data_IF_647415558583
#
_entry.id   IF_647415558583
#
_cell.length_a   1.000
_cell.length_b   1.000
_cell.length_c   1.000
_cell.angle_alpha   90.00
_cell.angle_beta   90.00
_cell.angle_gamma   90.00
#
_symmetry.space_group_name_H-M   'P 1'
#
loop_
_entity.id
_entity.type
_entity.pdbx_description
1 polymer ?
#
# COMPACT_ATOMS: atom_id res chain seq x y z
N UNK A 1 5.04 -19.89 -14.97
CA UNK A 1 4.68 -19.87 -13.81
C UNK A 1 4.67 -18.27 -12.92
N UNK A 2 3.71 -18.61 -12.28
CA UNK A 2 3.26 -17.37 -11.46
C UNK A 2 3.15 -17.34 -10.13
N UNK A 3 4.24 -16.02 -9.25
CA UNK A 3 3.77 -16.01 -7.69
C UNK A 3 3.21 -15.06 -7.92
N UNK A 4 2.79 -14.44 -6.30
CA UNK A 4 2.02 -13.35 -5.91
C UNK A 4 2.48 -13.49 -4.29
N UNK A 5 2.89 -11.73 -4.00
CA UNK A 5 3.07 -11.86 -2.38
C UNK A 5 1.24 -11.41 -1.65
N UNK A 6 1.49 -11.79 -0.24
CA UNK A 6 0.04 -11.49 0.21
C UNK A 6 0.96 -10.77 1.43
N UNK A 7 0.97 -9.78 1.48
CA UNK A 7 1.18 -8.77 2.84
C UNK A 7 0.21 -8.59 3.99
N UNK A 8 0.02 -9.22 5.53
CA UNK A 8 -0.98 -8.67 6.49
C UNK A 8 -0.75 -7.80 6.92
N UNK A 9 -1.16 -6.90 7.34
CA UNK A 9 -1.00 -5.67 8.80
C UNK A 9 -2.27 -6.39 9.74
N UNK A 10 -1.65 -7.28 10.72
CA UNK A 10 -2.42 -7.56 11.80
C UNK A 10 -2.00 -7.11 12.87
N UNK A 11 -3.17 -6.09 13.79
CA UNK A 11 -2.93 -5.05 14.70
C UNK A 11 -3.85 -5.90 16.01
N UNK A 12 -3.86 -7.08 15.98
CA UNK A 12 -4.61 -8.20 17.19
C UNK A 12 -5.53 -7.30 18.11
N UNK A 13 -6.42 -6.47 17.41
CA UNK A 13 -7.71 -5.98 18.05
C UNK A 13 -7.23 -4.75 19.48
N UNK A 14 -6.01 -4.37 19.76
CA UNK A 14 -5.34 -3.43 20.42
C UNK A 14 -5.22 -1.92 20.24
N UNK A 15 -5.02 -1.84 19.06
CA UNK A 15 -5.40 -0.45 17.94
C UNK A 15 -6.63 -0.13 17.31
N UNK A 16 -6.57 1.26 17.09
CA UNK A 16 -8.15 1.93 16.70
C UNK A 16 -7.92 1.73 15.05
N UNK A 17 -6.38 0.96 14.49
CA UNK A 17 -6.47 0.57 13.02
C UNK A 17 -6.83 -0.32 12.33
N UNK A 18 -7.47 -0.18 11.81
CA UNK A 18 -8.05 -1.63 11.07
C UNK A 18 -7.08 -2.59 10.14
N UNK A 19 -7.13 -3.58 10.34
CA UNK A 19 -6.11 -4.69 9.58
C UNK A 19 -6.76 -4.80 8.08
N UNK A 20 -5.56 -4.76 7.33
CA UNK A 20 -5.42 -4.92 6.13
C UNK A 20 -4.70 -6.41 5.13
N UNK A 21 -5.23 -6.69 4.63
CA UNK A 21 -4.38 -7.70 3.89
C UNK A 21 -4.32 -7.06 2.27
N UNK A 22 -3.13 -6.59 1.60
CA UNK A 22 -2.61 -6.61 0.09
C UNK A 22 -2.04 -7.60 -0.63
N UNK A 23 -2.97 -7.62 -1.32
CA UNK A 23 -2.07 -8.91 -2.70
C UNK A 23 -1.56 -7.98 -4.12
N UNK A 24 0.19 -8.16 -4.17
CA UNK A 24 0.54 -7.95 -5.49
C UNK A 24 1.67 -8.98 -5.91
N UNK A 25 1.94 -8.45 -7.07
CA UNK A 25 2.72 -9.35 -8.03
C UNK A 25 3.95 -8.54 -8.59
N UNK A 26 5.04 -8.96 -8.99
CA UNK A 26 6.01 -8.48 -10.08
C UNK A 26 5.74 -8.24 -11.09
N UNK A 27 4.45 -9.04 -11.65
CA UNK A 27 3.74 -8.70 -13.59
C UNK A 27 3.41 -7.32 -13.09
N UNK A 28 3.75 -6.72 -14.53
CA UNK A 28 3.82 -5.41 -14.73
C UNK A 28 2.63 -5.38 -15.86
N UNK A 29 2.08 -6.58 -16.30
CA UNK A 29 0.85 -6.13 -17.38
C UNK A 29 -0.74 -5.81 -16.93
N UNK A 30 -0.86 -6.10 -15.27
CA UNK A 30 -2.04 -6.35 -14.56
C UNK A 30 -2.33 -5.59 -13.45
N UNK A 31 -3.14 -4.98 -12.99
CA UNK A 31 -3.45 -4.51 -11.92
C UNK A 31 -2.93 -5.29 -10.29
N UNK A 32 -1.81 -4.93 -10.28
CA UNK A 32 -0.27 -5.49 -9.80
C UNK A 32 -0.77 -5.28 -7.72
N UNK A 33 -2.36 -5.01 -7.09
CA UNK A 33 -2.04 -4.61 -6.25
C UNK A 33 -3.71 -4.62 -6.03
N UNK A 34 -3.70 -5.14 -5.02
CA UNK A 34 -5.15 -5.26 -4.12
C UNK A 34 -5.28 -5.11 -2.81
N UNK A 35 -6.13 -4.34 -2.04
CA UNK A 35 -6.34 -3.95 -0.79
C UNK A 35 -7.57 -4.79 -0.22
N UNK A 36 -7.57 -5.23 0.59
CA UNK A 36 -8.45 -6.56 1.04
C UNK A 36 -8.72 -6.34 2.58
N UNK A 37 -9.98 -6.21 3.11
CA UNK A 37 -10.33 -7.17 4.61
C UNK A 37 -9.73 -7.76 4.89
N UNK A 38 -9.62 -8.30 5.97
CA UNK A 38 -9.03 -9.51 6.41
C UNK A 38 -9.66 -10.57 7.12
N UNK A 39 -9.77 -11.20 6.63
CA UNK A 39 -10.46 -12.90 6.67
C UNK A 39 -9.96 -13.29 8.59
N UNK A 40 -10.01 -13.04 9.56
CA UNK A 40 -9.82 -13.06 10.66
C UNK A 40 -10.12 -14.92 10.75
N UNK A 41 -11.01 -15.82 10.32
CA UNK A 41 -11.02 -17.31 9.95
C UNK A 41 -9.75 -18.04 9.72
N UNK A 42 -9.35 -17.00 8.81
CA UNK A 42 -7.86 -17.59 8.08
C UNK A 42 -7.01 -16.67 7.47
N UNK A 43 -6.56 -15.97 7.87
CA UNK A 43 -5.24 -14.49 8.03
C UNK A 43 -4.68 -15.11 6.76
N UNK A 44 -4.51 -16.05 6.39
CA UNK A 44 -3.79 -16.83 4.78
C UNK A 44 -4.25 -17.70 4.17
N UNK A 45 -4.96 -17.82 3.03
CA UNK A 45 -5.15 -19.00 2.92
C UNK A 45 -4.05 -19.98 2.52
N UNK A 46 -4.93 -21.44 2.55
CA UNK A 46 -4.31 -22.73 2.82
C UNK A 46 -4.09 -23.72 1.16
N UNK A 47 -3.36 -23.73 0.90
CA UNK A 47 -3.59 -24.67 -0.77
C UNK A 47 -4.01 -25.73 -0.47
N UNK A 48 -5.05 -26.23 -1.02
CA UNK A 48 -4.73 -28.08 -1.27
C UNK A 48 -3.67 -28.24 -1.48
N UNK A 49 -3.61 -29.87 -0.91
CA UNK A 49 -2.55 -30.68 -1.27
C UNK A 49 -2.21 -30.99 -2.79
N UNK A 50 -3.55 -30.63 -3.73
CA UNK A 50 -2.97 -30.91 -4.86
C UNK A 50 -3.37 -29.82 -5.82
N UNK A 51 -3.74 -28.81 -5.60
CA UNK A 51 -3.68 -27.60 -5.88
C UNK A 51 -2.57 -27.24 -6.73
N UNK A 52 -1.53 -27.58 -7.50
CA UNK A 52 -0.42 -26.92 -7.68
C UNK A 52 -0.18 -25.43 -7.10
N UNK A 53 -0.58 -25.33 -6.11
CA UNK A 53 -0.66 -23.69 -5.30
C UNK A 53 0.44 -24.11 -4.34
N UNK A 54 1.32 -23.35 -4.33
CA UNK A 54 2.19 -23.43 -3.10
C UNK A 54 2.27 -22.43 -2.03
N UNK A 55 2.70 -22.42 -0.97
CA UNK A 55 3.12 -21.20 -0.48
C UNK A 55 4.54 -21.26 0.47
N UNK A 56 4.56 -20.05 0.99
CA UNK A 56 5.65 -20.14 2.45
C UNK A 56 4.64 -20.24 3.47
N UNK A 57 5.63 -20.89 4.81
CA UNK A 57 5.14 -20.72 6.26
C UNK A 57 5.25 -20.00 6.66
N UNK A 58 4.07 -19.19 7.58
CA UNK A 58 4.40 -18.36 8.17
C UNK A 58 3.65 -18.16 9.57
N UNK A 59 4.55 -18.34 10.52
CA UNK A 59 4.61 -18.19 12.06
C UNK A 59 3.95 -17.11 13.01
N UNK A 60 2.51 -16.84 13.27
CA UNK A 60 1.86 -16.10 13.53
C UNK A 60 2.22 -15.40 15.28
N UNK A 61 2.58 -14.58 15.50
CA UNK A 61 2.96 -14.56 17.21
C UNK A 61 2.61 -13.02 17.85
N UNK A 62 1.69 -12.45 17.58
CA UNK A 62 0.96 -11.36 18.03
C UNK A 62 0.79 -10.26 16.58
N UNK A 63 0.93 -8.92 17.23
CA UNK A 63 0.91 -7.67 16.18
C UNK A 63 1.64 -7.65 15.13
N UNK A 64 1.65 -7.26 14.00
CA UNK A 64 2.68 -7.32 13.44
C UNK A 64 2.65 -7.37 11.70
N UNK A 65 3.19 -6.85 10.91
CA UNK A 65 2.77 -7.01 8.96
C UNK A 65 3.72 -8.48 9.15
N UNK A 66 2.71 -9.25 8.40
CA UNK A 66 2.86 -10.39 7.83
C UNK A 66 3.28 -10.72 6.66
N UNK A 67 4.18 -11.70 5.91
CA UNK A 67 4.24 -11.88 4.43
C UNK A 67 4.40 -13.19 4.23
N UNK A 68 3.87 -13.81 2.94
CA UNK A 68 3.79 -14.64 2.49
C UNK A 68 3.87 -14.81 1.08
N UNK A 69 4.62 -15.80 0.45
CA UNK A 69 4.25 -15.62 -0.95
C UNK A 69 3.68 -17.00 -1.75
N UNK A 70 2.97 -16.81 -2.56
CA UNK A 70 2.56 -17.87 -3.14
C UNK A 70 3.00 -17.97 -4.72
N UNK A 71 3.03 -19.18 -5.35
CA UNK A 71 3.12 -19.65 -6.57
C UNK A 71 2.47 -20.70 -6.98
N UNK A 72 1.74 -20.85 -8.17
CA UNK A 72 2.12 -21.91 -9.24
C UNK A 72 2.48 -22.21 -10.41
N UNK A 73 2.34 -23.43 -10.52
CA UNK A 73 3.36 -24.08 -12.00
C UNK A 73 1.81 -24.69 -12.76
N UNK A 74 0.26 -24.52 -12.33
CA UNK A 74 -0.87 -25.28 -12.74
C UNK A 74 -2.21 -23.82 -13.09
N UNK A 75 -2.02 -23.02 -11.90
CA UNK A 75 -2.83 -21.85 -12.23
C UNK A 75 -2.35 -20.82 -12.56
N UNK A 76 -3.16 -20.08 -13.40
CA UNK A 76 -2.86 -18.93 -14.46
C UNK A 76 -2.37 -17.35 -13.30
N UNK A 77 -2.12 -16.31 -13.17
CA UNK A 77 -2.25 -15.22 -12.18
C UNK A 77 -3.26 -14.98 -11.38
N UNK A 78 -4.40 -14.91 -12.69
CA UNK A 78 -6.14 -14.43 -12.04
C UNK A 78 -6.30 -15.48 -11.25
N UNK A 79 -6.02 -16.77 -11.90
CA UNK A 79 -6.66 -18.11 -10.91
C UNK A 79 -6.05 -17.91 -9.24
N UNK A 80 -4.71 -17.53 -9.28
CA UNK A 80 -3.95 -17.66 -8.35
C UNK A 80 -4.20 -16.37 -7.37
N UNK A 81 -4.71 -15.12 -7.89
CA UNK A 81 -5.25 -14.20 -7.35
C UNK A 81 -6.43 -14.53 -6.56
N UNK A 82 -7.66 -14.54 -7.46
CA UNK A 82 -9.31 -15.15 -7.36
C UNK A 82 -8.58 -16.39 -6.01
N UNK A 83 -7.56 -17.26 -6.18
CA UNK A 83 -7.48 -18.35 -4.82
C UNK A 83 -7.44 -17.25 -3.67
N UNK A 84 -6.35 -16.37 -3.52
CA UNK A 84 -6.06 -15.49 -2.40
C UNK A 84 -6.85 -15.10 -1.72
N UNK A 85 -7.92 -13.81 -3.11
CA UNK A 85 -8.79 -13.38 -2.29
C UNK A 85 -10.20 -13.67 -2.24
N UNK A 86 -10.42 -15.37 -2.08
CA UNK A 86 -11.41 -15.57 -2.17
C UNK A 86 -12.37 -15.06 -0.88
N UNK A 87 -13.46 -14.78 -1.02
CA UNK A 87 -14.33 -14.52 0.12
C UNK A 87 -13.67 -13.19 1.01
N UNK A 88 -12.81 -12.42 -0.04
CA UNK A 88 -12.38 -11.27 0.41
C UNK A 88 -13.11 -10.03 0.17
N UNK A 89 -13.34 -9.30 0.90
CA UNK A 89 -13.82 -7.76 0.53
C UNK A 89 -13.02 -6.68 0.06
N UNK A 90 -12.60 -6.36 -1.16
CA UNK A 90 -12.21 -5.18 -1.71
C UNK A 90 -12.62 -4.02 -1.07
N UNK A 91 -11.41 -3.61 -0.90
CA UNK A 91 -11.26 -1.70 -0.19
C UNK A 91 -10.72 -0.97 -1.42
N UNK A 92 -10.38 -1.25 -2.69
CA UNK A 92 -9.83 -0.47 -3.57
C UNK A 92 -10.22 0.74 -3.70
N UNK A 93 -9.45 1.82 -3.86
CA UNK A 93 -9.77 3.16 -3.74
C UNK A 93 -10.79 3.92 -2.48
N UNK A 94 -11.12 2.71 -1.62
CA UNK A 94 -11.05 3.32 -0.28
C UNK A 94 -10.59 3.81 1.07
N UNK A 95 -9.94 4.88 0.91
CA UNK A 95 -8.93 5.68 2.12
C UNK A 95 -10.03 5.99 2.85
N UNK A 96 -10.69 4.94 3.79
CA UNK A 96 -10.97 4.76 5.00
C UNK A 96 -11.35 5.87 6.36
N UNK A 97 -11.74 6.58 6.24
CA UNK A 97 -12.07 7.22 7.80
C UNK A 97 -11.62 6.25 9.29
N UNK A 98 -10.29 6.38 9.91
CA UNK A 98 -10.47 5.88 10.93
C UNK A 98 -9.20 4.49 10.80
N UNK A 99 -8.82 4.59 9.65
CA UNK A 99 -7.29 3.45 9.20
C UNK A 99 -6.18 4.33 10.00
N UNK A 100 -5.35 5.59 10.05
CA UNK A 100 -4.37 5.78 10.95
C UNK A 100 -4.38 6.37 12.27
N UNK A 101 -6.01 6.87 11.89
CA UNK A 101 -6.35 7.04 13.44
C UNK A 101 -7.78 7.39 14.09
N UNK A 102 -8.60 7.37 15.39
CA UNK A 102 -9.53 6.58 15.67
C UNK A 102 -10.52 7.94 14.93
N UNK A 103 -11.86 7.17 14.34
CA UNK A 103 -12.89 8.08 13.73
C UNK A 103 -13.35 9.10 14.50
N UNK A 104 -13.64 8.88 15.74
CA UNK A 104 -13.99 10.75 16.13
C UNK A 104 -12.87 11.38 16.65
N UNK A 105 -11.65 11.15 16.51
CA UNK A 105 -10.40 12.23 16.27
C UNK A 105 -10.60 12.97 15.23
N UNK A 106 -10.45 12.04 13.77
CA UNK A 106 -10.64 12.26 12.90
C UNK A 106 -11.90 13.52 12.24
N UNK A 107 -13.07 12.81 12.88
CA UNK A 107 -14.56 13.70 12.90
C UNK A 107 -14.27 15.25 13.76
N UNK A 108 -13.79 15.17 14.77
CA UNK A 108 -13.70 16.30 16.00
C UNK A 108 -12.73 17.48 15.56
N UNK A 109 -11.42 16.93 14.48
CA UNK A 109 -10.87 17.83 13.74
C UNK A 109 -11.00 18.45 12.74
N UNK A 110 -11.94 17.54 12.38
CA UNK A 110 -12.81 18.12 10.35
C UNK A 110 -13.92 18.84 10.81
N UNK A 111 -14.41 18.45 11.94
CA UNK A 111 -15.55 19.36 12.45
C UNK A 111 -14.89 20.73 12.53
N UNK A 112 -13.66 21.13 13.35
CA UNK A 112 -13.41 21.96 13.63
C UNK A 112 -12.81 22.75 12.47
N UNK A 113 -12.00 22.39 11.84
CA UNK A 113 -11.18 23.04 10.18
C UNK A 113 -12.50 23.53 9.65
N UNK A 114 -13.73 22.90 9.15
CA UNK A 114 -14.67 23.61 8.08
C UNK A 114 -15.37 24.61 9.36
N UNK A 115 -15.45 24.28 10.10
CA UNK A 115 -16.20 25.62 11.32
C UNK A 115 -15.34 27.11 10.91
N UNK A 116 -13.86 26.84 11.40
CA UNK A 116 -12.71 28.04 11.49
C UNK A 116 -12.79 28.56 9.75
N UNK A 117 -12.93 27.77 8.54
CA UNK A 117 -13.40 27.77 7.09
C UNK A 117 -14.30 28.78 6.87
N UNK A 118 -15.03 28.44 7.43
CA UNK A 118 -16.86 28.86 7.34
C UNK A 118 -16.92 30.00 7.79
N UNK A 119 -16.52 30.33 9.05
CA UNK A 119 -16.10 31.72 9.63
C UNK A 119 -15.15 32.25 9.06
N UNK A 120 -14.02 32.13 8.61
CA UNK A 120 -12.88 33.19 7.63
C UNK A 120 -13.38 33.65 6.59
N UNK A 121 -14.32 32.85 5.67
CA UNK A 121 -14.98 32.80 4.69
C UNK A 121 -16.31 33.93 4.89
N UNK A 122 -17.33 33.91 5.75
CA UNK A 122 -18.04 34.28 6.31
C UNK A 122 -17.62 36.25 6.61
N UNK A 123 -16.14 35.66 7.59
CA UNK A 123 -15.95 37.37 7.88
C UNK A 123 -15.35 38.37 6.07
N UNK A 124 -14.55 37.52 5.19
CA UNK A 124 -14.47 38.20 4.58
C UNK A 124 -15.43 38.21 3.21
N UNK A 125 -16.65 37.80 3.20
CA UNK A 125 -17.91 38.01 2.34
C UNK A 125 -18.72 39.81 3.14
N UNK A 126 -18.16 39.31 4.01
CA UNK A 126 -18.74 40.95 5.17
C UNK A 126 -18.03 42.07 4.38
N UNK A 127 -16.73 41.52 3.95
CA UNK A 127 -15.61 42.60 3.87
C UNK A 127 -16.17 43.73 2.37
N UNK A 128 -16.80 43.21 1.45
CA UNK A 128 -17.34 43.26 0.31
C UNK A 128 -16.50 42.50 -0.48
N UNK A 129 -16.22 41.25 -0.84
CA UNK A 129 -15.33 40.50 -1.67
C UNK A 129 -16.20 39.65 -2.35
N UNK A 130 -16.79 39.17 -3.27
CA UNK A 130 -17.76 38.12 -4.65
C UNK A 130 -17.03 37.12 -3.10
N UNK A 131 -18.43 35.96 -2.91
CA UNK A 131 -18.28 35.27 -1.98
C UNK A 131 -17.22 33.71 -2.84
N UNK A 132 -17.39 33.45 -4.26
CA UNK A 132 -16.50 32.98 -4.70
C UNK A 132 -14.35 33.08 -4.98
N UNK A 133 -14.74 34.73 -4.57
CA UNK A 133 -13.32 35.04 -4.85
C UNK A 133 -12.30 34.81 -3.41
N UNK A 134 -13.40 35.10 -2.03
CA UNK A 134 -13.14 34.77 -0.91
C UNK A 134 -12.65 33.41 -0.55
N UNK A 135 -13.64 32.69 -0.77
CA UNK A 135 -13.12 31.18 -0.36
C UNK A 135 -12.28 30.64 -1.43
N UNK A 136 -12.06 30.75 -2.38
CA UNK A 136 -10.99 30.51 -2.83
C UNK A 136 -9.48 31.05 -2.13
N UNK A 137 -9.53 32.27 -2.16
CA UNK A 137 -7.92 32.87 -0.95
C UNK A 137 -8.06 32.48 0.51
N UNK A 138 -8.97 31.71 1.31
CA UNK A 138 -8.73 31.42 2.43
C UNK A 138 -8.20 30.26 2.57
N UNK A 139 -6.75 30.11 3.29
CA UNK A 139 -5.90 29.11 3.99
C UNK A 139 -5.56 28.93 5.12
N UNK A 140 -6.38 28.07 5.60
CA UNK A 140 -5.52 27.90 7.30
C UNK A 140 -4.26 27.32 7.48
N UNK A 141 -3.49 27.76 7.97
CA UNK A 141 -2.22 27.70 8.74
C UNK A 141 -2.00 25.61 9.56
N UNK A 142 -1.34 25.22 9.43
CA UNK A 142 -1.45 23.52 9.90
C UNK A 142 -1.35 24.48 11.49
N UNK A 143 -0.21 25.38 11.61
CA UNK A 143 0.52 25.66 12.79
C UNK A 143 -0.74 26.07 13.87
N UNK A 144 -1.73 26.62 13.29
CA UNK A 144 -2.66 27.32 13.82
C UNK A 144 -3.20 26.31 14.35
N UNK A 145 -3.72 25.32 13.55
CA UNK A 145 -4.62 24.00 13.79
C UNK A 145 -4.06 23.24 14.72
N UNK A 146 -2.82 22.88 14.66
CA UNK A 146 -2.18 22.37 15.98
C UNK A 146 -2.08 22.89 17.10
N UNK A 147 -2.11 24.21 17.57
CA UNK A 147 -2.05 25.12 18.68
C UNK A 147 -3.06 24.80 19.10
N UNK A 148 -4.62 24.51 19.06
CA UNK A 148 -5.87 24.59 19.15
C UNK A 148 -5.81 22.88 20.26
N UNK A 149 -4.82 21.87 20.03
CA UNK A 149 -4.98 21.17 20.43
C UNK A 149 -5.99 20.03 20.05
N UNK A 150 -6.97 20.46 19.04
CA UNK A 150 -8.30 19.81 18.89
C UNK A 150 -7.98 18.86 17.16
N UNK A 151 -6.71 19.63 16.53
CA UNK A 151 -5.95 18.14 15.37
C UNK A 151 -4.32 18.21 15.63
N UNK A 152 -4.04 17.25 15.24
CA UNK A 152 -2.96 17.23 14.92
C UNK A 152 -2.64 17.03 13.46
N UNK A 153 -0.78 17.08 13.11
CA UNK A 153 -0.33 16.88 11.81
C UNK A 153 -1.01 15.88 11.38
N UNK A 154 -1.35 14.48 12.29
CA UNK A 154 -1.12 13.47 11.27
C UNK A 154 -2.91 13.28 10.81
N UNK A 155 -3.55 13.41 12.02
CA UNK A 155 -5.15 13.58 11.56
C UNK A 155 -5.22 14.77 10.56
N UNK A 156 -4.76 15.83 10.11
CA UNK A 156 -5.05 16.30 8.98
C UNK A 156 -4.09 16.03 7.64
N UNK A 157 -3.22 15.73 8.01
CA UNK A 157 -2.84 14.40 6.56
C UNK A 157 -3.52 13.57 6.30
N UNK A 158 -4.43 12.84 6.85
CA UNK A 158 -5.33 11.60 7.09
C UNK A 158 -6.62 12.37 6.21
N UNK A 159 -7.23 13.62 7.08
CA UNK A 159 -8.50 14.22 6.29
C UNK A 159 -8.04 15.05 4.94
N UNK A 160 -6.91 15.40 4.48
CA UNK A 160 -6.42 15.11 3.06
C UNK A 160 -6.14 14.20 2.06
N UNK A 161 -5.98 12.73 2.55
CA UNK A 161 -6.05 11.74 1.81
C UNK A 161 -7.45 11.44 1.94
N UNK A 162 -8.29 11.70 2.79
CA UNK A 162 -9.62 11.30 2.86
C UNK A 162 -10.36 12.12 1.62
N UNK A 163 -9.58 13.28 1.38
CA UNK A 163 -10.24 14.45 0.36
C UNK A 163 -11.20 14.99 0.87
N UNK A 164 -11.84 15.33 2.39
CA UNK A 164 -12.48 15.81 3.01
C UNK A 164 -12.00 17.27 3.29
N UNK A 165 -10.44 17.17 3.04
CA UNK A 165 -9.94 19.11 3.27
C UNK A 165 -9.00 18.92 2.23
N UNK A 166 -8.73 20.17 1.35
CA UNK A 166 -7.55 20.34 0.43
C UNK A 166 -6.24 20.73 0.90
N UNK A 167 -4.98 21.03 0.62
CA UNK A 167 -3.85 21.27 0.90
C UNK A 167 -3.26 22.14 -0.32
N UNK A 168 -3.25 23.18 0.01
CA UNK A 168 -2.41 24.27 -1.18
C UNK A 168 -1.40 24.74 -0.62
N UNK A 169 0.17 25.18 -1.57
CA UNK A 169 0.65 26.10 -0.58
C UNK A 169 1.83 25.37 0.10
N UNK A 170 1.48 24.09 -0.25
CA UNK A 170 1.81 23.42 1.16
C UNK A 170 3.31 22.84 1.29
N UNK A 171 4.26 22.86 2.57
CA UNK A 171 5.38 22.17 2.08
C UNK A 171 5.32 20.79 2.35
N UNK A 172 5.40 19.96 1.81
CA UNK A 172 5.44 18.37 1.36
C UNK A 172 4.14 17.93 0.43
N UNK A 173 2.77 18.28 1.21
CA UNK A 173 1.84 17.94 0.82
C UNK A 173 0.80 18.62 0.25
N UNK A 174 0.46 18.31 -1.14
CA UNK A 174 -0.61 18.98 -1.55
C UNK A 174 -1.53 18.26 -2.42
N UNK A 175 -2.66 19.07 -2.47
CA UNK A 175 -3.88 18.56 -3.49
C UNK A 175 -3.66 18.65 -4.64
N UNK A 176 -3.64 17.49 -5.75
CA UNK A 176 -3.71 18.02 -7.31
C UNK A 176 -5.34 18.56 -7.97
N UNK A 177 -6.22 18.47 -6.82
CA UNK A 177 -7.26 18.59 -7.58
C UNK A 177 -7.72 20.17 -6.59
N UNK A 178 -9.04 20.98 -6.86
CA UNK A 178 -9.70 22.13 -6.62
C UNK A 178 -11.17 21.25 -6.28
N UNK A 179 -11.40 22.15 -5.24
CA UNK A 179 -12.82 21.39 -4.65
C UNK A 179 -13.77 23.12 -4.22
N UNK A 180 -14.82 23.83 -4.55
CA UNK A 180 -14.60 25.25 -3.66
C UNK A 180 -15.32 24.97 -2.22
N UNK A 181 -15.64 23.35 -2.33
CA UNK A 181 -16.66 23.45 -0.84
C UNK A 181 -15.68 22.92 0.01
N UNK A 182 -14.65 22.54 -0.25
CA UNK A 182 -13.96 21.86 0.83
C UNK A 182 -12.81 23.05 1.90
N UNK A 183 -13.10 22.94 2.80
CA UNK A 183 -11.77 23.55 3.15
C UNK A 183 -10.13 23.38 2.85
N UNK A 184 -9.84 25.04 2.56
CA UNK A 184 -8.15 24.66 2.53
C UNK A 184 -7.81 24.76 3.82
N UNK A 185 -6.45 23.82 3.61
CA UNK A 185 -5.22 23.92 4.44
C UNK A 185 -4.45 24.33 3.87
N UNK A 186 -3.32 24.97 4.85
CA UNK A 186 -1.82 24.83 4.21
C UNK A 186 -0.49 24.39 5.30
N UNK A 187 0.13 23.22 4.98
CA UNK A 187 0.90 22.94 5.69
C UNK A 187 2.73 24.21 5.91
N UNK A 188 2.45 24.75 6.77
CA UNK A 188 3.29 25.81 6.57
C UNK A 188 4.87 26.16 7.16
N UNK A 189 4.74 24.50 7.63
CA UNK A 189 6.35 23.84 7.71
C UNK A 189 6.51 22.29 7.59
N UNK A 190 7.83 21.96 7.90
CA UNK A 190 8.16 21.08 7.56
C UNK A 190 7.31 19.74 7.73
N UNK A 191 6.79 18.57 7.02
CA UNK A 191 5.92 17.16 7.32
C UNK A 191 7.02 16.11 7.36
N UNK A 192 7.29 15.59 8.57
CA UNK A 192 7.70 14.62 8.95
C UNK A 192 7.38 13.38 8.88
N UNK A 193 8.26 12.49 7.65
CA UNK A 193 7.12 11.43 7.57
C UNK A 193 6.67 10.44 8.69
N UNK A 194 7.25 10.49 10.00
CA UNK A 194 6.47 9.72 10.39
C UNK A 194 5.24 10.02 10.95
N UNK A 195 4.96 11.14 10.80
CA UNK A 195 3.62 11.56 10.82
C UNK A 195 2.60 11.68 9.43
N UNK A 196 2.86 10.79 8.48
CA UNK A 196 2.29 9.95 7.12
C UNK A 196 2.35 8.73 7.72
N UNK A 197 2.91 8.00 7.75
CA UNK A 197 3.42 6.56 7.79
C UNK A 197 2.35 5.91 9.38
N UNK A 198 2.07 5.04 9.27
CA UNK A 198 1.63 4.19 10.16
C UNK A 198 2.29 3.86 11.23
N UNK A 199 2.23 4.13 12.64
CA UNK A 199 3.44 3.83 13.87
C UNK A 199 4.48 4.36 13.93
N UNK A 200 4.68 5.32 13.06
CA UNK A 200 6.14 5.88 12.87
C UNK A 200 7.24 5.10 12.17
N UNK A 201 6.73 4.10 11.41
CA UNK A 201 7.67 3.09 11.30
C UNK A 201 7.71 2.58 9.64
N UNK A 202 8.77 2.29 9.51
CA UNK A 202 8.91 1.89 8.28
C UNK A 202 9.11 0.32 8.17
N UNK A 203 8.76 -0.39 7.26
CA UNK A 203 8.51 -1.83 7.49
C UNK A 203 10.09 -2.52 6.94
N UNK A 204 10.50 -2.02 5.82
CA UNK A 204 11.54 -2.39 5.45
C UNK A 204 12.18 -1.62 4.52
N UNK A 205 13.84 -1.17 4.51
CA UNK A 205 14.46 -0.39 3.44
C UNK A 205 15.73 -1.01 2.69
N UNK A 206 15.68 -0.35 1.58
CA UNK A 206 16.59 -0.90 1.10
C UNK A 206 17.88 0.33 0.42
N UNK A 207 18.87 0.28 0.42
CA UNK A 207 20.26 1.14 -0.01
C UNK A 207 20.69 0.86 -1.52
N UNK A 208 20.50 1.61 -2.45
CA UNK A 208 21.13 1.22 -3.64
C UNK A 208 21.39 2.23 -4.83
N UNK A 209 22.70 2.29 -4.82
CA UNK A 209 23.39 3.44 -6.11
C UNK A 209 22.90 4.33 -4.98
N UNK A 210 23.41 5.29 -4.26
CA UNK A 210 22.74 6.45 -3.57
C UNK A 210 21.37 7.12 -3.56
N UNK A 211 20.47 5.50 -3.97
CA UNK A 211 18.77 6.02 -3.40
C UNK A 211 18.80 4.72 -2.34
N UNK A 212 17.93 5.51 -1.76
CA UNK A 212 16.93 5.07 -0.01
C UNK A 212 15.62 4.66 -0.47
N UNK A 213 15.19 3.62 -0.87
CA UNK A 213 13.63 2.95 -0.96
C UNK A 213 13.55 2.52 0.27
N UNK A 214 12.29 2.94 1.06
CA UNK A 214 11.39 2.31 2.21
C UNK A 214 10.27 2.22 1.80
N UNK A 215 9.51 0.79 2.59
CA UNK A 215 8.11 0.28 2.57
C UNK A 215 7.62 0.64 4.12
N UNK A 216 6.46 1.64 3.81
CA UNK A 216 5.80 1.56 5.02
C UNK A 216 3.87 1.38 4.75
N UNK A 217 3.42 1.44 5.75
CA UNK A 217 1.61 1.68 5.67
C UNK A 217 1.47 3.19 5.60
N UNK A 218 0.91 3.60 4.98
CA UNK A 218 0.45 5.03 4.78
C UNK A 218 -1.13 5.06 4.32
N UNK A 219 -2.11 5.28 5.38
CA UNK A 219 -4.05 5.12 5.15
C UNK A 219 -4.28 4.48 4.21
N UNK A 220 -3.93 2.76 4.81
CA UNK A 220 -4.57 1.62 4.54
C UNK A 220 -3.40 1.23 3.18
N UNK A 221 -2.74 1.53 3.10
CA UNK A 221 -2.08 1.58 1.80
C UNK A 221 -0.65 0.90 2.02
N UNK A 222 -0.09 0.37 1.43
CA UNK A 222 1.37 0.08 1.50
C UNK A 222 2.05 0.82 0.35
N UNK A 223 2.86 1.66 0.81
CA UNK A 223 3.52 2.56 -0.32
C UNK A 223 5.28 2.53 -0.26
N UNK A 224 6.31 3.26 -1.42
CA UNK A 224 7.38 2.78 -1.46
C UNK A 224 7.67 4.60 -1.48
N UNK A 225 8.51 4.81 -0.54
CA UNK A 225 8.95 5.95 -0.36
C UNK A 225 10.66 6.19 -0.94
N UNK A 226 10.53 7.12 -1.38
CA UNK A 226 11.97 7.02 -2.41
C UNK A 226 12.92 8.30 -1.75
N UNK A 227 14.01 8.19 -1.13
CA UNK A 227 14.80 9.24 -1.35
C UNK A 227 16.15 9.16 -1.91
N UNK A 228 16.89 10.47 -2.29
CA UNK A 228 17.99 9.99 -2.79
C UNK A 228 18.93 11.03 -2.18
N UNK A 229 20.34 10.61 -2.49
CA UNK A 229 21.12 10.75 -1.49
C UNK A 229 21.50 12.98 -1.41
N UNK A 230 20.96 13.58 -2.88
CA UNK A 230 21.37 14.59 -2.54
C UNK A 230 20.13 14.95 -2.17
N UNK A 231 19.03 15.31 -2.00
CA UNK A 231 17.84 15.57 -2.06
C UNK A 231 17.05 15.80 0.15
N UNK A 232 17.89 14.45 0.65
CA UNK A 232 17.82 13.97 1.89
C UNK A 232 16.32 13.92 2.44
N UNK A 233 15.09 14.47 1.12
CA UNK A 233 14.05 14.24 1.74
C UNK A 233 13.32 12.83 1.16
N UNK A 234 12.24 12.63 1.24
CA UNK A 234 11.49 11.42 0.95
C UNK A 234 10.41 11.75 -0.29
N UNK A 235 10.54 11.33 -1.24
CA UNK A 235 9.17 11.68 -2.19
C UNK A 235 8.37 9.72 -2.94
N UNK A 236 6.91 9.84 -2.65
CA UNK A 236 6.43 8.71 -3.09
C UNK A 236 6.57 8.69 -4.43
N UNK A 237 6.64 6.90 -3.86
CA UNK A 237 7.72 6.53 -5.19
C UNK A 237 6.44 6.03 -6.22
N UNK A 238 5.77 5.10 -5.58
CA UNK A 238 4.06 4.41 -5.76
C UNK A 238 3.20 5.42 -5.28
N UNK A 239 3.14 6.48 -6.66
CA UNK A 239 2.11 7.77 -6.73
C UNK A 239 0.58 6.79 -6.59
N UNK A 240 -0.40 7.55 -5.74
CA UNK A 240 -1.76 7.27 -5.81
C UNK A 240 -2.29 8.64 -6.66
N UNK A 241 -2.84 8.10 -7.83
CA UNK A 241 -3.49 9.01 -9.27
C UNK A 241 -4.18 8.17 -10.07
N UNK A 242 -4.32 8.74 -11.31
CA UNK A 242 -5.20 8.25 -12.28
C UNK A 242 -4.94 6.73 -13.02
N UNK A 243 -3.62 6.25 -12.32
CA UNK A 243 -3.20 4.71 -13.29
C UNK A 243 -3.70 3.87 -11.99
N UNK A 244 -3.31 2.62 -12.68
CA UNK A 244 -3.52 1.38 -12.07
C UNK A 244 -2.01 1.46 -10.59
N UNK A 245 -2.51 1.19 -9.69
CA UNK A 245 -1.74 1.34 -8.70
C UNK A 245 0.05 0.46 -8.82
N UNK A 246 1.09 0.89 -8.74
CA UNK A 246 1.94 0.24 -9.32
C UNK A 246 3.05 -0.85 -8.18
N UNK A 247 1.67 -1.56 -7.87
CA UNK A 247 1.97 -2.84 -6.60
C UNK A 247 3.80 -3.36 -7.21
N UNK A 248 3.91 -3.58 -8.43
CA UNK A 248 4.96 -4.68 -9.00
C UNK A 248 5.84 -4.02 -8.41
N UNK A 249 5.91 -2.70 -7.94
CA UNK A 249 7.16 -1.85 -7.44
C UNK A 249 7.42 -2.72 -5.74
N UNK A 250 6.49 -2.99 -5.06
CA UNK A 250 6.70 -3.15 -3.98
C UNK A 250 7.12 -4.96 -3.90
N UNK A 251 5.97 -5.60 -4.95
CA UNK A 251 6.57 -6.94 -4.93
C UNK A 251 8.21 -7.26 -5.41
N UNK A 252 8.73 -6.42 -6.22
CA UNK A 252 10.21 -6.27 -6.77
C UNK A 252 11.23 -6.04 -5.29
N UNK A 253 10.82 -4.77 -4.64
CA UNK A 253 11.54 -4.54 -3.38
C UNK A 253 11.60 -5.40 -2.63
N UNK A 254 10.44 -5.96 -1.81
CA UNK A 254 10.41 -6.94 -1.21
C UNK A 254 11.06 -8.59 -1.80
N UNK A 255 10.80 -9.00 -3.12
CA UNK A 255 11.55 -10.26 -3.30
C UNK A 255 13.32 -9.92 -3.83
N UNK A 256 13.61 -8.58 -3.94
CA UNK A 256 15.10 -7.90 -3.65
C UNK A 256 15.73 -8.41 -1.92
N UNK A 257 14.90 -8.07 -1.10
CA UNK A 257 15.67 -7.30 0.28
C UNK A 257 15.04 -8.46 1.30
N UNK A 258 14.01 -9.73 0.89
CA UNK A 258 13.70 -10.55 1.90
C UNK A 258 14.25 -11.79 1.42
N UNK A 259 15.40 -12.46 1.68
CA UNK A 259 16.00 -13.94 1.49
C UNK A 259 15.02 -15.02 1.30
N UNK A 260 14.02 -15.22 1.85
CA UNK A 260 13.39 -16.47 2.32
C UNK A 260 12.39 -16.45 1.25
N UNK A 261 11.42 -15.22 0.71
CA UNK A 261 10.69 -14.80 -0.10
C UNK A 261 11.39 -15.19 -1.33
N UNK A 262 12.71 -14.20 -1.58
CA UNK A 262 13.50 -14.64 -2.72
C UNK A 262 13.93 -16.25 -3.40
N UNK A 263 14.28 -16.27 -1.60
CA UNK A 263 14.49 -17.74 -2.11
C UNK A 263 13.43 -19.21 -3.32
N UNK A 264 12.45 -18.60 -1.91
CA UNK A 264 11.19 -19.72 -2.53
C UNK A 264 10.74 -19.37 -3.91
N UNK A 265 10.76 -17.92 -4.56
CA UNK A 265 10.17 -17.35 -5.86
C UNK A 265 11.08 -17.57 -6.66
N UNK A 266 12.37 -17.34 -6.32
CA UNK A 266 13.57 -17.90 -7.63
C UNK A 266 13.17 -19.59 -7.78
N UNK A 267 12.94 -20.70 -7.09
CA UNK A 267 12.76 -22.10 -7.08
C UNK A 267 11.66 -22.28 -8.59
N UNK A 268 10.74 -21.11 -8.52
CA UNK A 268 9.77 -21.24 -9.39
C UNK A 268 10.00 -20.91 -10.86
N UNK A 269 10.91 -19.66 -10.35
CA UNK A 269 11.75 -18.74 -11.70
C UNK A 269 12.31 -19.56 -12.63
N UNK A 270 13.57 -20.04 -12.24
CA UNK A 270 14.99 -20.60 -12.68
C UNK A 270 14.96 -22.16 -13.17
N UNK A 271 13.32 -22.36 -13.25
CA UNK A 271 13.01 -23.71 -13.78
C UNK A 271 12.72 -23.42 -15.48
N UNK A 272 12.12 -22.47 -15.24
CA UNK A 272 11.18 -21.61 -16.99
C UNK A 272 12.84 -21.78 -17.54
N UNK A 273 13.60 -21.65 -17.53
CA UNK A 273 15.55 -21.89 -18.31
C UNK A 273 15.50 -23.21 -18.79
N UNK A 274 15.20 -24.44 -18.11
CA UNK A 274 15.63 -25.73 -18.26
C UNK A 274 14.39 -26.38 -19.23
N UNK A 275 13.53 -25.98 -19.32
CA UNK A 275 12.13 -26.10 -20.35
C UNK A 275 12.72 -26.29 -21.54
N UNK A 276 13.23 -25.00 -21.45
CA UNK A 276 13.60 -24.10 -22.97
C UNK A 276 14.93 -25.21 -23.72
N UNK A 277 15.86 -25.75 -22.99
CA UNK A 277 16.88 -26.59 -23.40
C UNK A 277 16.91 -27.91 -22.83
N UNK A 278 15.79 -28.47 -23.23
CA UNK A 278 15.41 -30.05 -23.68
C UNK A 278 15.05 -30.07 -25.32
N UNK A 279 17.00 -30.29 -26.25
CA UNK A 279 16.91 -30.67 -27.53
C UNK A 279 15.98 -31.94 -27.92
N UNK A 280 15.39 -31.46 -28.80
CA UNK A 280 14.41 -32.22 -29.64
C UNK A 280 14.95 -33.61 -30.02
N UNK A 281 15.97 -34.07 -29.34
CA UNK A 281 16.93 -35.57 -29.58
C UNK A 281 16.03 -37.08 -28.43
N UNK A 282 15.69 -37.51 -28.94
CA UNK A 282 15.58 -38.68 -28.45
C UNK A 282 13.76 -38.78 -28.73
N UNK A 283 13.04 -40.15 -29.48
CA UNK A 283 11.84 -40.35 -29.43
C UNK A 283 10.94 -41.07 -28.46
N UNK A 284 11.37 -41.14 -27.28
CA UNK A 284 10.70 -41.66 -26.35
C UNK A 284 9.32 -40.72 -25.52
N UNK A 285 8.62 -40.58 -26.26
CA UNK A 285 7.84 -39.44 -25.90
C UNK A 285 6.58 -39.30 -25.05
N UNK A 286 6.09 -41.00 -24.66
CA UNK A 286 5.31 -40.93 -23.59
C UNK A 286 5.56 -41.32 -21.78
N UNK A 287 6.31 -42.07 -21.79
CA UNK A 287 6.85 -42.77 -20.09
C UNK A 287 7.27 -41.60 -19.37
N UNK A 288 8.72 -40.68 -20.07
CA UNK A 288 9.73 -39.88 -20.01
C UNK A 288 8.70 -38.46 -19.45
N UNK A 289 7.70 -38.22 -19.67
CA UNK A 289 6.64 -37.22 -19.51
C UNK A 289 5.95 -37.50 -18.18
N UNK A 290 5.62 -38.43 -17.99
CA UNK A 290 4.61 -38.86 -16.82
C UNK A 290 5.69 -38.65 -15.56
N UNK A 291 6.67 -39.83 -15.91
CA UNK A 291 7.96 -39.60 -14.73
C UNK A 291 8.69 -38.05 -14.14
N UNK A 292 8.37 -37.41 -15.32
CA UNK A 292 9.23 -35.78 -14.80
C UNK A 292 8.10 -35.33 -14.57
N UNK A 293 6.80 -34.96 -14.84
CA UNK A 293 5.68 -34.21 -14.03
C UNK A 293 5.24 -34.87 -13.02
N UNK A 294 5.43 -36.51 -12.16
CA UNK A 294 5.38 -36.98 -11.07
C UNK A 294 6.60 -36.26 -10.15
N UNK A 295 7.91 -36.59 -11.05
CA UNK A 295 9.00 -35.63 -10.25
C UNK A 295 9.17 -34.11 -9.47
N UNK A 296 8.29 -33.66 -10.85
CA UNK A 296 8.18 -32.16 -10.74
C UNK A 296 6.83 -32.03 -9.31
N UNK A 297 6.21 -32.25 -9.39
CA UNK A 297 4.87 -32.01 -7.92
C UNK A 297 5.88 -32.73 -6.74
N UNK A 298 6.66 -33.67 -6.47
CA UNK A 298 7.39 -34.26 -5.72
C UNK A 298 8.28 -33.18 -4.88
N UNK A 299 9.06 -32.54 -6.33
CA UNK A 299 9.90 -31.32 -5.74
C UNK A 299 9.69 -30.12 -4.94
N UNK A 300 8.14 -30.35 -5.16
CA UNK A 300 7.55 -28.49 -4.60
C UNK A 300 6.80 -28.69 -3.09
N UNK A 301 6.79 -29.97 -3.41
CA UNK A 301 6.00 -30.77 -1.76
C UNK A 301 7.35 -30.37 -0.44
N UNK A 302 8.66 -31.00 -1.21
CA UNK A 302 9.43 -30.11 0.29
C UNK A 302 9.60 -29.26 0.05
N UNK A 303 8.84 -27.98 -0.16
CA UNK A 303 9.26 -26.20 -0.06
C UNK A 303 8.69 -26.27 1.00
N UNK A 304 9.52 -26.31 2.24
CA UNK A 304 9.37 -25.39 3.97
C UNK A 304 9.65 -24.82 4.11
N UNK A 305 9.19 -23.48 3.58
CA UNK A 305 10.08 -22.00 3.61
C UNK A 305 9.43 -21.27 4.80
N UNK A 306 9.89 -21.04 5.98
CA UNK A 306 9.14 -20.29 6.98
C UNK A 306 9.77 -18.53 6.46
N UNK A 307 8.88 -17.46 6.96
CA UNK A 307 8.67 -16.27 6.55
C UNK A 307 8.56 -15.46 7.76
N UNK A 308 9.32 -14.85 8.44
CA UNK A 308 8.94 -14.12 9.80
C UNK A 308 8.16 -12.34 8.98
N UNK A 309 7.66 -12.55 10.25
CA UNK A 309 6.97 -10.93 10.01
C UNK A 309 7.88 -9.99 10.16
N UNK A 310 7.59 -8.71 9.71
CA UNK A 310 8.42 -7.88 9.10
C UNK A 310 9.37 -6.78 10.62
N UNK A 311 10.30 -6.72 10.59
CA UNK A 311 10.87 -5.77 11.86
C UNK A 311 10.97 -4.12 11.78
N UNK A 312 9.75 -3.58 12.24
CA UNK A 312 10.30 -2.22 11.74
C UNK A 312 10.96 -1.68 12.21
N UNK A 313 11.58 -0.52 11.37
CA UNK A 313 12.37 0.38 11.87
C UNK A 313 11.92 1.68 12.05
N UNK A 314 12.55 2.99 13.05
CA UNK A 314 11.91 4.35 13.14
C UNK A 314 11.38 4.92 11.63
N UNK A 315 10.38 5.24 11.27
CA UNK A 315 10.70 6.61 10.29
C UNK A 315 10.88 7.81 10.72
N UNK A 316 12.04 8.30 9.66
CA UNK A 316 12.66 9.45 10.08
C UNK A 316 12.71 10.51 8.85
N UNK A 317 12.96 11.87 9.09
CA UNK A 317 13.31 12.47 7.85
C UNK A 317 11.93 13.71 7.59
N UNK A 318 11.92 14.32 6.35
CA UNK A 318 10.85 14.87 5.34
C UNK A 318 10.46 14.74 4.38
N UNK A 319 9.28 14.79 4.10
CA UNK A 319 8.31 14.64 3.30
C UNK A 319 8.66 15.68 2.71
N UNK A 320 8.98 15.22 0.78
CA UNK A 320 8.71 16.49 -0.09
C UNK A 320 7.69 16.20 -1.42
N UNK A 321 6.93 16.84 -2.56
CA UNK A 321 6.41 16.70 -3.01
C UNK A 321 5.32 15.30 -3.70
N UNK A 322 4.58 14.92 -2.14
CA UNK A 322 3.28 14.30 -2.18
C UNK A 322 2.36 15.39 -2.81
N UNK A 323 1.77 14.17 -4.18
CA UNK A 323 0.52 15.04 -4.55
C UNK A 323 -0.24 14.35 -4.54
N UNK A 324 -1.54 14.36 -4.06
CA UNK A 324 -2.67 13.66 -3.97
C UNK A 324 -3.74 13.88 -5.07
N UNK A 325 -4.18 13.31 -5.76
CA UNK A 325 -5.09 13.37 -6.54
C UNK A 325 -6.33 12.90 -6.66
N UNK A 326 -7.53 13.41 -6.78
CA UNK A 326 -9.09 12.77 -6.92
C UNK A 326 -8.72 11.18 -7.57
N UNK A 327 -9.44 10.11 -7.33
CA UNK A 327 -9.35 9.06 -7.51
C UNK A 327 -10.09 9.25 -8.91
N UNK A 328 -9.94 8.74 -10.38
CA UNK A 328 -10.91 8.39 -11.03
C UNK A 328 -11.96 8.01 -10.91
N UNK A 329 -13.00 8.10 -10.78
CA UNK A 329 -14.24 7.44 -11.21
C UNK A 329 -13.80 6.61 -12.09
N UNK A 330 -13.40 5.08 -11.07
CA UNK A 330 -13.99 4.13 -12.62
C UNK A 330 -15.77 3.79 -12.39
N UNK A 331 -15.66 3.56 -13.88
CA UNK A 331 -16.96 3.10 -14.43
C UNK A 331 -17.44 1.55 -13.57
N UNK A 332 -17.88 2.01 -12.52
CA UNK A 332 -18.55 1.15 -12.02
C UNK A 332 -20.00 1.52 -11.63
N UNK A 333 -20.87 2.06 -12.46
CA UNK A 333 -22.10 2.52 -12.31
C UNK A 333 -23.57 2.62 -13.31
N UNK A 334 -22.60 2.24 -14.61
CA UNK A 334 -23.46 1.89 -15.64
C UNK A 334 -22.98 0.21 -16.35
N UNK A 335 -23.22 -0.78 -15.55
CA UNK A 335 -23.92 -2.42 -15.99
C UNK A 335 -24.86 -2.93 -15.07
#
# INVERSE_FOLDING_TARGET
MVCLLAILLYTGTRLPQKDRLVITTSERRFSSYGDYQVNYSQLFPEPDVDSGIYRTLVDFDGPGTYLTAYCSNRVSLDGLWGFVSNGLTSLQGRIGAGFSNDESSEKECFDYVNNLYRQQVNRAANRGFQEGEVAESVLLPVSDLTESHQCTKRLLISLTYQQRILSADSYGINTGYRDKLLPKIKFDGQVDISKVVLGEQFLMMKYQSGIRDVLAWNQGQLQIFTQDSFSQKWREKTTIGDGPYPGYLIAELIQSNNPPIRKFIKKFIEREGFEKIVPKCFGMKKKVTLAFKASHEDRYKSLQIKVGKFVPVTAEGIIDGLVLFKPSKRPEEDL
#
